data_IF_841516358852
#
_entry.id   IF_841516358852
#
_cell.length_a   1.000
_cell.length_b   1.000
_cell.length_c   1.000
_cell.angle_alpha   90.00
_cell.angle_beta   90.00
_cell.angle_gamma   90.00
#
_symmetry.space_group_name_H-M   'P 1'
#
loop_
_entity.id
_entity.type
_entity.pdbx_description
1 polymer ?
#
# COMPACT_ATOMS: atom_id res chain seq x y z
N UNK A 1 29.58 -3.62 7.35
CA UNK A 1 28.22 -2.75 7.35
C UNK A 1 27.16 -2.83 6.08
N UNK A 2 26.42 -2.52 6.84
CA UNK A 2 24.84 -3.19 6.45
C UNK A 2 24.02 -2.80 4.90
N UNK A 3 24.04 -3.66 4.19
CA UNK A 3 22.85 -3.35 2.98
C UNK A 3 21.80 -2.83 3.57
N UNK A 4 21.73 -1.46 3.70
CA UNK A 4 19.95 -0.86 4.14
C UNK A 4 19.19 0.24 2.96
N UNK A 5 19.43 -0.45 1.77
CA UNK A 5 18.66 0.46 1.17
C UNK A 5 17.38 -0.56 -0.19
N UNK A 6 17.78 -1.84 0.36
CA UNK A 6 16.98 -2.51 -0.80
C UNK A 6 15.55 -2.70 -1.42
N UNK A 7 14.74 -2.09 -0.20
CA UNK A 7 13.61 -2.81 -0.91
C UNK A 7 12.73 -1.71 -1.39
N UNK A 8 12.95 -0.20 -0.60
CA UNK A 8 12.32 0.74 -1.78
C UNK A 8 12.61 0.77 -3.27
N UNK A 9 14.19 0.26 -3.92
CA UNK A 9 14.31 0.42 -4.45
C UNK A 9 13.67 -0.73 -5.86
N UNK A 10 13.36 -1.67 -4.94
CA UNK A 10 12.78 -2.91 -5.51
C UNK A 10 11.33 -2.41 -6.23
N UNK A 11 10.85 -1.53 -5.90
CA UNK A 11 9.18 -1.22 -6.35
C UNK A 11 9.26 -0.06 -7.24
N UNK A 12 10.08 0.97 -7.27
CA UNK A 12 10.64 1.47 -8.27
C UNK A 12 11.25 0.56 -9.41
N UNK A 13 12.06 0.12 -9.61
CA UNK A 13 12.99 -0.79 -10.67
C UNK A 13 11.42 -1.80 -11.12
N UNK A 14 10.52 -2.11 -10.42
CA UNK A 14 9.91 -2.98 -10.78
C UNK A 14 8.75 -2.06 -11.74
N UNK A 15 8.34 -0.74 -11.52
CA UNK A 15 7.54 0.41 -11.65
C UNK A 15 7.96 0.41 -13.08
N UNK A 16 9.34 0.96 -13.01
CA UNK A 16 10.16 1.29 -14.15
C UNK A 16 9.87 0.30 -15.60
N UNK A 17 10.15 -0.21 -15.35
CA UNK A 17 9.92 -1.89 -16.03
C UNK A 17 8.52 -2.09 -16.40
N UNK A 18 7.30 -1.35 -16.23
CA UNK A 18 6.08 -1.67 -16.37
C UNK A 18 5.07 -0.20 -16.38
N UNK A 19 5.42 0.50 -17.62
CA UNK A 19 5.55 2.06 -17.29
C UNK A 19 3.73 1.96 -17.34
N UNK A 20 2.75 0.95 -17.94
CA UNK A 20 1.49 1.04 -17.78
C UNK A 20 0.96 0.78 -16.23
N UNK A 21 1.46 0.00 -15.79
CA UNK A 21 1.08 -0.05 -14.58
C UNK A 21 1.17 0.92 -13.64
N UNK A 22 2.81 1.31 -13.84
CA UNK A 22 3.01 2.79 -13.07
C UNK A 22 2.06 3.78 -13.29
N UNK A 23 1.53 4.08 -14.62
CA UNK A 23 0.46 5.09 -14.73
C UNK A 23 -0.65 4.67 -14.04
N UNK A 24 -1.34 3.39 -14.16
CA UNK A 24 -2.62 3.27 -13.58
C UNK A 24 -2.61 2.90 -11.73
N UNK A 25 -1.40 3.03 -11.38
CA UNK A 25 -1.08 2.77 -9.88
C UNK A 25 -1.00 4.23 -9.37
N UNK A 26 -0.39 5.01 -9.75
CA UNK A 26 -0.02 6.11 -9.18
C UNK A 26 -1.35 7.49 -9.50
N UNK A 27 -2.15 7.09 -10.34
CA UNK A 27 -3.44 7.33 -10.33
C UNK A 27 -4.39 7.89 -9.76
N UNK A 28 -3.98 6.09 -8.44
CA UNK A 28 -5.06 6.41 -7.40
C UNK A 28 -4.47 7.12 -6.01
N UNK A 29 -3.23 8.37 -6.23
CA UNK A 29 -2.67 8.40 -4.90
C UNK A 29 -3.69 9.90 -4.86
N UNK A 30 -3.72 9.90 -3.71
CA UNK A 30 -4.66 10.75 -2.89
C UNK A 30 -4.11 12.14 -2.73
N UNK A 31 -4.48 13.64 -2.70
CA UNK A 31 -4.36 14.68 -2.87
C UNK A 31 -3.85 14.89 -1.65
N UNK A 32 -4.12 14.45 -0.52
CA UNK A 32 -3.78 14.93 0.95
C UNK A 32 -2.07 13.98 1.36
N UNK A 33 -1.96 13.28 0.70
CA UNK A 33 -1.18 11.60 0.71
C UNK A 33 0.50 12.13 1.24
N UNK A 34 1.40 12.42 1.70
CA UNK A 34 2.75 12.44 1.86
C UNK A 34 3.38 11.43 0.77
N UNK A 35 4.50 11.88 0.01
CA UNK A 35 5.28 10.89 -0.80
C UNK A 35 5.51 9.63 0.47
N UNK A 36 5.70 9.73 1.12
CA UNK A 36 6.03 8.47 2.63
C UNK A 36 4.76 7.66 2.63
N UNK A 37 3.38 8.33 2.73
CA UNK A 37 2.39 7.06 2.80
C UNK A 37 2.05 6.74 1.36
N UNK A 38 2.28 7.44 0.49
CA UNK A 38 2.37 7.04 -0.96
C UNK A 38 2.91 5.83 -1.04
N UNK A 39 4.26 6.20 -0.96
CA UNK A 39 5.00 4.88 -1.44
C UNK A 39 4.76 3.64 -0.32
N UNK A 40 4.89 3.17 0.71
CA UNK A 40 4.27 2.72 1.60
C UNK A 40 2.94 2.45 0.79
N UNK A 41 1.69 2.63 0.57
CA UNK A 41 0.48 2.47 -0.17
C UNK A 41 0.24 1.44 -1.24
N UNK A 42 1.29 1.91 -2.47
CA UNK A 42 1.63 1.83 -3.70
C UNK A 42 2.41 0.49 -3.51
N UNK A 43 3.23 0.65 -2.47
CA UNK A 43 3.68 -1.37 -2.46
C UNK A 43 2.64 -2.13 -1.81
N UNK A 44 2.03 -1.29 -1.16
CA UNK A 44 0.48 -2.32 -0.50
C UNK A 44 -0.54 -2.95 -1.51
N UNK A 45 -0.60 -1.59 -2.69
CA UNK A 45 -1.26 -2.09 -3.56
C UNK A 45 -0.73 -3.60 -4.08
N UNK A 46 0.29 -3.17 -4.77
CA UNK A 46 1.10 -3.98 -5.81
C UNK A 46 0.97 -5.39 -5.37
N UNK A 47 1.85 -5.31 -4.08
CA UNK A 47 1.95 -6.80 -3.11
C UNK A 47 0.43 -7.92 -2.91
N UNK A 48 -0.44 -7.11 -3.73
CA UNK A 48 -1.42 -8.00 -3.19
C UNK A 48 -2.43 -7.64 -4.25
N UNK A 49 -1.93 -7.42 -5.43
CA UNK A 49 -2.90 -7.60 -6.81
C UNK A 49 -2.98 -9.05 -7.38
N UNK A 50 -2.22 -9.78 -6.81
CA UNK A 50 -2.67 -11.32 -7.04
C UNK A 50 -3.27 -12.24 -6.38
N UNK A 51 -3.58 -11.28 -5.29
CA UNK A 51 -4.70 -12.16 -4.17
C UNK A 51 -6.45 -11.77 -4.88
N UNK A 52 -6.73 -10.30 -5.59
CA UNK A 52 -7.61 -10.19 -6.19
C UNK A 52 -7.12 -10.30 -7.90
N UNK A 53 -7.51 -11.40 -8.24
CA UNK A 53 -7.64 -11.72 -9.78
C UNK A 53 -8.14 -10.78 -10.73
N UNK A 54 -9.19 -10.37 -10.10
CA UNK A 54 -10.19 -9.28 -11.31
C UNK A 54 -9.94 -7.89 -11.13
N UNK A 55 -9.11 -7.83 -10.33
CA UNK A 55 -7.96 -6.49 -10.32
C UNK A 55 -7.08 -6.48 -11.97
N UNK A 56 -7.22 -5.50 -13.00
CA UNK A 56 -7.19 -5.32 -14.32
C UNK A 56 -6.69 -3.97 -14.83
N UNK A 57 -5.04 -3.67 -14.40
CA UNK A 57 -4.56 -2.30 -14.65
C UNK A 57 -6.09 -1.59 -16.48
N UNK A 58 -6.14 -0.44 -15.97
CA UNK A 58 -7.40 0.05 -16.90
C UNK A 58 -8.28 0.51 -17.13
N UNK A 59 -9.22 -0.95 -16.07
CA UNK A 59 -10.30 -1.19 -16.49
C UNK A 59 -11.14 -1.75 -14.54
N UNK A 60 -12.06 -0.76 -13.88
CA UNK A 60 -12.69 -0.62 -13.11
C UNK A 60 -13.57 -2.07 -12.54
N UNK A 61 -13.40 -2.52 -11.32
CA UNK A 61 -13.58 -3.76 -10.96
C UNK A 61 -13.80 -3.49 -9.34
N UNK A 62 -15.09 -4.15 -9.14
CA UNK A 62 -15.39 -4.64 -7.43
C UNK A 62 -13.85 -4.91 -6.51
N UNK A 63 -13.55 -5.95 -6.86
CA UNK A 63 -11.89 -6.12 -6.57
C UNK A 63 -10.79 -5.25 -6.62
N UNK A 64 -10.96 -3.87 -7.41
CA UNK A 64 -10.08 -3.00 -7.18
C UNK A 64 -10.60 -2.19 -6.64
N UNK A 65 -11.72 -2.09 -6.25
CA UNK A 65 -12.45 -0.83 -5.56
C UNK A 65 -11.88 -1.34 -3.83
N UNK A 66 -12.39 -2.71 -3.67
CA UNK A 66 -11.65 -3.69 -2.41
C UNK A 66 -10.55 -3.12 -2.28
N UNK A 67 -9.70 -3.80 -2.68
CA UNK A 67 -8.41 -3.37 -2.61
C UNK A 67 -7.61 -2.34 -1.92
N UNK A 68 -8.05 -1.18 -3.36
CA UNK A 68 -8.19 0.23 -2.97
C UNK A 68 -8.54 0.60 -1.63
N UNK A 69 -9.62 0.23 -1.12
CA UNK A 69 -10.10 0.39 0.25
C UNK A 69 -9.32 -0.12 1.51
N UNK A 70 -8.65 -1.74 1.56
CA UNK A 70 -8.22 -1.75 2.28
C UNK A 70 -6.42 -1.21 1.88
N UNK A 71 -6.07 -1.06 1.39
CA UNK A 71 -4.62 0.06 1.08
C UNK A 71 -4.91 1.52 1.81
N UNK A 72 -6.07 1.93 1.75
CA UNK A 72 -6.41 3.12 2.49
C UNK A 72 -6.76 3.13 4.00
N UNK A 73 -7.46 2.24 4.38
CA UNK A 73 -7.38 1.33 5.95
C UNK A 73 -6.09 1.06 6.45
N UNK A 74 -5.28 0.36 5.51
CA UNK A 74 -4.08 0.11 5.99
C UNK A 74 -3.38 1.29 6.52
N UNK A 75 -3.14 2.32 5.32
CA UNK A 75 -2.52 3.75 5.65
C UNK A 75 -3.12 4.37 6.23
N UNK A 76 -4.11 4.65 6.53
CA UNK A 76 -4.79 4.99 7.66
C UNK A 76 -4.35 4.48 9.26
N UNK A 77 -4.27 3.38 9.60
CA UNK A 77 -3.65 2.79 10.25
C UNK A 77 -2.27 3.13 11.00
N UNK A 78 -1.51 2.36 9.76
CA UNK A 78 0.15 1.99 9.80
C UNK A 78 0.24 4.17 10.47
N UNK A 79 0.00 5.11 9.85
CA UNK A 79 0.45 6.58 9.19
C UNK A 79 -0.98 7.69 10.79
N UNK A 80 -1.68 7.22 10.91
CA UNK A 80 -2.42 8.05 11.30
C UNK A 80 -2.96 7.36 12.85
N UNK A 81 -3.23 6.11 13.21
CA UNK A 81 -3.24 4.94 14.05
C UNK A 81 -5.09 5.36 14.19
N UNK A 82 -5.67 5.10 13.33
CA UNK A 82 -6.69 4.68 13.08
C UNK A 82 -7.08 3.38 13.68
N UNK A 83 -7.93 3.16 14.14
CA UNK A 83 -8.40 1.58 14.03
C UNK A 83 -9.51 1.26 14.01
N UNK A 84 -9.94 0.20 13.25
CA UNK A 84 -11.57 -0.47 12.41
C UNK A 84 -11.55 -2.04 13.31
N UNK A 85 -13.07 -2.54 12.97
CA UNK A 85 -13.20 -3.57 13.55
C UNK A 85 -12.30 -5.13 13.38
N UNK A 86 -12.13 -5.37 14.47
CA UNK A 86 -11.25 -6.41 14.56
C UNK A 86 -10.72 -7.53 13.28
N UNK A 87 -12.00 -7.92 12.73
CA UNK A 87 -11.83 -8.62 11.26
C UNK A 87 -11.09 -7.87 10.02
N UNK A 88 -10.99 -6.54 10.30
CA UNK A 88 -10.31 -5.51 9.39
C UNK A 88 -9.03 -5.36 9.42
N UNK A 89 -8.50 -5.06 11.20
CA UNK A 89 -7.44 -4.99 11.29
C UNK A 89 -6.57 -6.39 11.36
N UNK A 90 -7.11 -7.40 11.33
CA UNK A 90 -6.61 -9.01 11.16
C UNK A 90 -5.99 -8.94 9.44
N UNK A 91 -7.11 -8.45 8.56
CA UNK A 91 -6.94 -8.54 7.53
C UNK A 91 -6.11 -7.34 6.93
N UNK A 92 -6.24 -6.21 7.23
CA UNK A 92 -4.94 -5.60 6.60
C UNK A 92 -3.68 -5.91 7.10
N UNK A 93 -3.73 -6.06 8.23
CA UNK A 93 -2.14 -6.67 9.19
C UNK A 93 -1.87 -7.57 8.42
N UNK A 94 -2.29 -8.70 7.90
CA UNK A 94 -2.00 -10.00 7.21
C UNK A 94 -1.46 -9.49 5.45
N UNK A 95 -2.43 -8.70 4.99
CA UNK A 95 -2.15 -7.83 3.66
C UNK A 95 -0.92 -6.65 3.86
N UNK A 96 -0.04 -6.18 4.95
CA UNK A 96 0.85 -5.32 5.17
C UNK A 96 1.91 -6.22 5.37
N UNK A 97 1.99 -7.59 5.59
CA UNK A 97 3.14 -7.99 5.85
C UNK A 97 4.50 -8.16 5.48
N UNK A 98 5.67 -7.80 6.09
CA UNK A 98 6.65 -7.20 5.07
C UNK A 98 7.01 -6.63 4.25
N UNK A 99 5.85 -5.63 4.34
CA UNK A 99 6.23 -3.73 4.23
C UNK A 99 6.67 -3.38 5.76
N UNK A 100 7.99 -2.43 4.77
CA UNK A 100 8.83 -1.80 5.97
C UNK A 100 8.37 -0.58 6.38
N UNK A 101 7.95 0.06 6.86
CA UNK A 101 7.66 1.51 7.48
C UNK A 101 8.80 2.21 7.74
N UNK A 102 9.31 2.54 7.68
CA UNK A 102 10.80 3.64 8.37
C UNK A 102 10.13 4.50 9.25
N UNK A 103 10.77 4.80 10.26
CA UNK A 103 10.06 5.71 11.46
C UNK A 103 8.29 6.01 10.94
N UNK A 104 7.70 4.94 11.25
CA UNK A 104 6.12 4.64 11.58
C UNK A 104 5.73 5.55 12.54
N UNK A 105 4.92 6.09 12.84
CA UNK A 105 4.64 7.19 14.31
C UNK A 105 4.45 6.22 15.41
N UNK A 106 4.53 6.86 16.54
CA UNK A 106 4.51 5.76 17.86
C UNK A 106 2.97 5.79 18.34
N UNK A 107 1.66 4.92 17.83
CA UNK A 107 0.88 5.74 18.65
C UNK A 107 0.58 5.47 19.75
N UNK A 108 -0.24 6.32 20.60
CA UNK A 108 -0.23 6.01 22.25
C UNK A 108 -1.36 6.20 22.71
N UNK A 109 -2.56 5.02 22.68
CA UNK A 109 -3.40 5.25 22.87
C UNK A 109 -3.66 5.13 24.84
N UNK A 110 -3.90 6.26 25.56
CA UNK A 110 -3.87 6.83 26.44
C UNK A 110 -5.17 6.22 28.07
#
# INVERSE_FOLDING_TARGET
>A
MAREGSDKDTVSEYLDQNPNLAQWVDAFRGYCETSKQWGARREFILRNMEQFPAVKPGAPSAAAERLLSLSMVWANHVFLGCSYPPAVMAKIKQMGEGIVVKDAPEHRTT
#
